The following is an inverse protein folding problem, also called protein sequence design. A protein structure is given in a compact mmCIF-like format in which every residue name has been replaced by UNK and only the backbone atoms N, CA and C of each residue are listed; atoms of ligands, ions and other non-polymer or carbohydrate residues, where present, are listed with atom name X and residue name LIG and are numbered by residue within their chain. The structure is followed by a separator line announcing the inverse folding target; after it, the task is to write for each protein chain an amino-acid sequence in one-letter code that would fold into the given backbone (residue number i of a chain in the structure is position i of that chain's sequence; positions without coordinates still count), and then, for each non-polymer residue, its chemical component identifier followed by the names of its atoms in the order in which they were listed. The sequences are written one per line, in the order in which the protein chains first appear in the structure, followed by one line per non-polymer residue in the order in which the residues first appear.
data_IF_546442287344
#
_entry.id   IF_546442287344
#
_cell.length_a   1.000
_cell.length_b   1.000
_cell.length_c   1.000
_cell.angle_alpha   90.00
_cell.angle_beta   90.00
_cell.angle_gamma   90.00
#
_symmetry.space_group_name_H-M   'P 1'
#
loop_
_entity.id
_entity.type
_entity.pdbx_description
1 polymer ?
#
# COMPACT_ATOMS: atom_id res chain seq x y z
N UNK A 1 10.47 -5.85 15.13
CA UNK A 1 11.72 -6.36 15.86
C UNK A 1 12.87 -7.34 15.04
N UNK A 2 14.32 -7.19 15.12
CA UNK A 2 15.15 -7.97 14.54
C UNK A 2 15.89 -8.22 15.66
N UNK A 3 16.34 -9.03 16.19
CA UNK A 3 17.39 -9.64 17.32
C UNK A 3 18.75 -10.51 16.00
N UNK A 4 19.94 -9.62 16.85
CA UNK A 4 21.18 -9.95 16.05
C UNK A 4 22.16 -10.33 16.79
N UNK A 5 23.16 -11.31 16.88
CA UNK A 5 24.47 -11.77 18.15
C UNK A 5 23.92 -12.77 19.00
N UNK A 6 23.37 -14.15 18.82
CA UNK A 6 22.78 -14.65 19.99
C UNK A 6 24.14 -16.02 19.36
N UNK A 7 24.42 -16.81 20.43
CA UNK A 7 25.05 -18.19 20.22
C UNK A 7 24.38 -19.28 19.94
N UNK A 8 23.99 -20.27 19.30
CA UNK A 8 23.17 -21.59 19.03
C UNK A 8 22.59 -21.70 20.83
N UNK A 9 23.66 -22.25 21.27
CA UNK A 9 22.78 -22.32 22.72
C UNK A 9 21.91 -21.59 23.52
N UNK A 10 22.17 -20.32 23.33
CA UNK A 10 21.39 -19.26 24.15
C UNK A 10 20.17 -18.80 23.52
N UNK A 11 19.90 -19.64 21.79
CA UNK A 11 18.80 -19.28 21.33
C UNK A 11 17.30 -19.60 22.35
N UNK A 12 17.43 -20.54 22.91
CA UNK A 12 16.09 -20.96 23.69
C UNK A 12 15.96 -20.40 24.76
N UNK A 13 16.98 -19.82 25.60
CA UNK A 13 16.94 -18.75 26.69
C UNK A 13 16.69 -17.72 26.34
N UNK A 14 16.82 -17.07 25.07
CA UNK A 14 16.53 -15.70 24.70
C UNK A 14 14.80 -15.68 24.09
N UNK A 15 14.82 -16.84 23.80
CA UNK A 15 13.03 -17.08 22.99
C UNK A 15 11.88 -16.95 24.26
N UNK A 16 12.34 -17.39 25.09
CA UNK A 16 12.00 -17.80 26.67
C UNK A 16 11.64 -16.33 26.91
N UNK A 17 13.01 -15.72 27.15
CA UNK A 17 13.04 -14.39 27.62
C UNK A 17 12.05 -13.54 26.95
N UNK A 18 12.20 -13.23 25.77
CA UNK A 18 11.08 -12.80 24.54
C UNK A 18 9.53 -12.93 24.72
N UNK A 19 9.24 -14.14 25.04
CA UNK A 19 8.06 -14.50 25.38
C UNK A 19 7.55 -14.23 26.62
N UNK A 20 8.21 -13.98 27.81
CA UNK A 20 7.85 -13.81 29.11
C UNK A 20 7.93 -11.79 28.59
N UNK A 21 8.37 -11.33 28.01
CA UNK A 21 7.49 -9.94 27.86
C UNK A 21 6.46 -9.88 26.59
N UNK A 22 5.90 -10.65 26.18
CA UNK A 22 4.65 -10.86 25.61
C UNK A 22 5.14 -10.78 23.50
N UNK A 23 6.17 -10.87 23.79
CA UNK A 23 6.47 -11.04 22.00
C UNK A 23 6.45 -12.55 21.41
N UNK A 24 5.84 -12.58 20.38
CA UNK A 24 6.62 -13.91 19.70
C UNK A 24 7.13 -13.96 19.11
N UNK A 25 7.42 -15.01 18.21
CA UNK A 25 8.24 -15.25 16.74
C UNK A 25 7.63 -15.24 15.82
N UNK A 26 8.26 -14.68 14.74
CA UNK A 26 7.79 -14.70 13.42
C UNK A 26 7.79 -16.27 12.50
N UNK A 27 7.01 -16.78 11.92
CA UNK A 27 7.15 -17.84 11.05
C UNK A 27 7.67 -17.94 9.93
N UNK A 28 8.75 -19.49 10.21
CA UNK A 28 9.71 -19.62 9.09
C UNK A 28 8.93 -21.03 8.32
N UNK A 29 9.49 -21.19 7.00
CA UNK A 29 9.33 -22.35 6.30
C UNK A 29 7.64 -22.32 5.85
N UNK A 30 6.92 -23.45 5.72
CA UNK A 30 6.26 -23.58 4.54
C UNK A 30 4.93 -23.48 5.92
N UNK A 31 4.92 -22.00 6.12
CA UNK A 31 3.56 -22.01 7.62
C UNK A 31 3.15 -20.20 6.71
N UNK A 32 1.83 -19.33 7.15
CA UNK A 32 1.72 -18.62 6.90
C UNK A 32 2.73 -17.40 7.81
N UNK A 33 3.02 -16.69 7.28
CA UNK A 33 4.50 -15.44 7.28
C UNK A 33 3.63 -14.59 8.35
N UNK A 34 4.38 -14.34 9.43
CA UNK A 34 3.88 -12.99 10.03
C UNK A 34 3.43 -11.21 8.81
N UNK A 35 2.37 -11.08 9.18
CA UNK A 35 1.79 -10.13 8.08
C UNK A 35 2.30 -8.64 8.58
N UNK A 36 2.59 -8.03 7.51
CA UNK A 36 3.00 -6.88 7.20
C UNK A 36 2.06 -6.04 6.79
N UNK A 37 2.43 -4.10 7.28
CA UNK A 37 1.71 -3.51 6.67
C UNK A 37 2.31 -1.89 7.02
N UNK A 38 1.93 -1.74 5.84
CA UNK A 38 3.04 0.09 5.87
C UNK A 38 2.49 0.92 6.87
N UNK A 39 2.92 2.40 7.21
CA UNK A 39 2.98 2.60 8.55
C UNK A 39 1.40 3.45 8.77
N UNK A 40 1.03 3.62 7.78
CA UNK A 40 -0.64 4.05 7.71
C UNK A 40 -0.80 5.37 8.52
N UNK A 41 -2.59 5.66 8.46
CA UNK A 41 -2.66 6.67 9.24
C UNK A 41 -2.24 7.58 10.28
N UNK A 42 -1.32 6.96 10.75
CA UNK A 42 -0.64 7.39 12.47
C UNK A 42 0.42 7.81 11.62
N UNK A 43 1.16 7.92 10.51
CA UNK A 43 2.38 9.14 10.24
C UNK A 43 2.19 8.97 8.50
N UNK A 44 1.05 8.89 7.91
CA UNK A 44 0.98 9.05 6.52
C UNK A 44 -0.22 9.26 6.44
N UNK A 45 -0.45 10.52 5.24
CA UNK A 45 -1.83 11.06 5.33
C UNK A 45 -2.74 10.76 4.27
N UNK A 46 -1.96 9.82 3.37
CA UNK A 46 -1.91 9.01 2.22
C UNK A 46 -3.18 7.90 2.17
N UNK A 47 -3.07 7.55 3.63
CA UNK A 47 -3.70 6.31 3.95
C UNK A 47 -5.15 6.11 3.80
N UNK A 48 -6.06 5.78 2.96
CA UNK A 48 -7.25 5.63 2.72
C UNK A 48 -8.44 4.46 3.58
N UNK A 49 -7.31 3.73 4.76
CA UNK A 49 -7.80 2.93 5.61
C UNK A 49 -7.08 2.70 6.74
N UNK A 50 -7.85 1.73 7.85
CA UNK A 50 -7.03 1.30 8.91
C UNK A 50 -6.03 0.25 8.55
N UNK A 51 -5.05 0.28 8.01
CA UNK A 51 -4.13 -0.91 7.73
C UNK A 51 -3.99 -1.68 9.28
N UNK A 52 -4.08 -1.24 9.85
CA UNK A 52 -3.21 -1.82 11.39
C UNK A 52 -4.87 -2.68 11.93
N UNK A 53 -5.37 -1.94 11.31
CA UNK A 53 -7.13 -2.65 12.00
C UNK A 53 -6.79 -3.99 11.06
N UNK A 54 -6.74 -3.96 9.62
CA UNK A 54 -6.93 -5.29 9.32
C UNK A 54 -5.55 -6.10 8.87
N UNK A 55 -4.06 -5.78 9.26
CA UNK A 55 -3.41 -6.36 10.14
C UNK A 55 -3.68 -6.85 11.59
N UNK A 56 -3.93 -6.38 12.07
CA UNK A 56 -3.93 -7.03 13.40
C UNK A 56 -5.05 -8.28 13.29
N UNK A 57 -6.79 -7.83 12.66
CA UNK A 57 -7.43 -9.09 12.27
C UNK A 57 -6.17 -10.28 11.48
N UNK A 58 -5.38 -9.84 10.34
CA UNK A 58 -4.93 -10.99 10.02
C UNK A 58 -3.97 -11.65 11.20
N UNK A 59 -3.77 -11.29 11.99
CA UNK A 59 -2.14 -11.99 13.23
C UNK A 59 -3.09 -12.40 14.04
N UNK A 60 -3.88 -11.84 14.18
CA UNK A 60 -5.26 -12.38 15.20
C UNK A 60 -5.96 -13.67 15.00
N UNK A 61 -6.20 -13.85 13.28
CA UNK A 61 -6.66 -14.89 12.91
C UNK A 61 -5.97 -16.17 12.51
N UNK A 62 -4.82 -15.73 12.14
CA UNK A 62 -3.50 -17.20 11.90
C UNK A 62 -2.46 -16.99 12.79
N UNK A 63 -2.57 -16.87 13.99
CA UNK A 63 -1.62 -17.25 14.80
C UNK A 63 -0.97 -18.45 14.70
N UNK A 64 -1.67 -19.15 14.76
CA UNK A 64 -2.02 -20.80 15.01
C UNK A 64 -0.64 -21.70 13.94
N UNK A 65 -1.28 -20.78 12.92
CA UNK A 65 -0.82 -21.55 11.47
C UNK A 65 0.55 -20.67 11.00
N UNK A 66 1.05 -19.41 11.53
CA UNK A 66 2.30 -19.00 11.95
C UNK A 66 3.36 -19.55 12.02
N UNK A 67 2.97 -20.56 13.82
CA UNK A 67 3.72 -21.31 14.37
C UNK A 67 3.23 -23.12 13.97
N UNK A 68 3.03 -23.08 13.05
CA UNK A 68 2.39 -24.33 12.27
C UNK A 68 2.92 -24.77 10.74
N UNK A 69 4.12 -25.54 10.13
CA UNK A 69 4.38 -25.90 8.91
C UNK A 69 3.37 -26.76 8.55
N UNK A 70 2.32 -26.31 8.14
CA UNK A 70 0.87 -26.97 7.67
C UNK A 70 0.65 -26.55 5.93
N UNK A 71 1.12 -25.74 5.51
CA UNK A 71 1.07 -25.21 4.39
C UNK A 71 2.10 -26.27 3.10
N UNK A 72 1.69 -26.24 1.63
CA UNK A 72 2.85 -26.46 0.96
C UNK A 72 3.95 -25.68 0.55
N UNK A 73 3.52 -24.25 0.91
CA UNK A 73 4.81 -23.27 0.60
C UNK A 73 4.05 -22.26 1.66
N UNK A 74 4.91 -21.43 2.03
CA UNK A 74 4.78 -19.80 2.68
C UNK A 74 4.02 -19.61 1.84
N UNK A 75 2.96 -18.44 2.88
CA UNK A 75 1.94 -17.95 2.66
C UNK A 75 1.95 -16.18 3.02
N UNK A 76 2.36 -15.36 2.73
CA UNK A 76 2.39 -13.76 3.20
C UNK A 76 1.37 -13.07 2.77
N UNK A 77 1.15 -12.40 4.04
CA UNK A 77 0.13 -11.09 3.97
C UNK A 77 0.53 -9.59 3.42
N UNK A 78 0.23 -9.28 2.83
CA UNK A 78 0.80 -7.63 3.03
C UNK A 78 -0.64 -6.67 3.05
N UNK A 79 -0.31 -5.33 3.90
CA UNK A 79 -1.42 -4.58 3.73
C UNK A 79 -1.13 -3.12 3.67
N UNK A 80 -1.39 -2.81 2.42
CA UNK A 80 -0.69 -1.28 2.28
C UNK A 80 -2.08 -0.43 2.44
N UNK A 81 -1.93 1.03 3.21
CA UNK A 81 -2.92 2.11 3.17
C UNK A 81 -3.16 2.43 1.85
N UNK A 82 -2.67 2.70 1.01
CA UNK A 82 -3.31 3.14 -0.67
C UNK A 82 -2.48 2.42 -1.63
N UNK A 83 -2.92 3.26 -2.67
CA UNK A 83 -2.15 2.47 -3.68
C UNK A 83 -0.59 2.73 -4.23
N UNK A 84 -0.11 3.95 -3.41
CA UNK A 84 1.71 3.76 -3.39
C UNK A 84 1.83 2.87 -3.41
N UNK A 85 1.22 1.83 -2.41
CA UNK A 85 2.38 0.64 -2.22
C UNK A 85 3.63 -0.04 -1.71
N UNK A 86 3.63 1.48 -0.83
CA UNK A 86 5.10 1.29 0.01
C UNK A 86 5.58 -0.06 0.48
N UNK A 87 4.89 -0.91 0.56
CA UNK A 87 5.22 -2.00 1.12
C UNK A 87 5.69 -3.13 -0.03
N UNK A 88 5.76 -2.54 -1.03
CA UNK A 88 5.84 -3.20 -2.20
C UNK A 88 5.11 -5.00 -1.92
N UNK A 89 3.11 -4.82 -1.76
CA UNK A 89 2.80 -6.09 -1.33
C UNK A 89 2.55 -6.75 -2.83
N UNK A 90 1.50 -6.41 -3.85
CA UNK A 90 1.75 -6.42 -5.24
C UNK A 90 2.61 -8.06 -5.69
N UNK A 91 4.08 -7.23 -5.41
CA UNK A 91 5.05 -7.91 -6.26
C UNK A 91 5.64 -8.79 -4.91
N UNK A 92 5.27 -9.05 -3.21
CA UNK A 92 6.09 -9.27 -2.46
C UNK A 92 5.35 -10.17 -1.65
N UNK A 93 4.13 -10.18 -1.67
CA UNK A 93 2.67 -11.09 -1.22
C UNK A 93 2.32 -12.28 -1.87
N UNK A 94 1.57 -13.01 -1.47
CA UNK A 94 0.64 -13.84 -2.00
C UNK A 94 -0.26 -13.58 -1.81
N UNK A 95 -1.10 -12.79 -0.79
CA UNK A 95 -2.52 -11.91 -1.20
C UNK A 95 -1.76 -10.47 -0.26
N UNK A 96 -2.57 -9.52 -0.96
CA UNK A 96 -2.39 -8.21 -0.90
C UNK A 96 -3.98 -7.26 -0.87
N UNK A 97 -3.53 -6.58 0.29
CA UNK A 97 -4.76 -5.68 0.66
C UNK A 97 -4.64 -4.50 0.66
N UNK A 98 -4.92 -3.43 -0.32
CA UNK A 98 -4.54 -1.99 -0.82
C UNK A 98 -5.78 -1.51 -0.57
N UNK A 99 -5.44 -0.05 0.16
CA UNK A 99 -6.61 0.87 0.08
C UNK A 99 -6.67 1.80 -0.71
N UNK A 100 -8.23 2.03 -0.84
CA UNK A 100 -8.45 2.94 -1.89
C UNK A 100 -9.60 3.44 -1.61
N UNK A 101 -9.86 4.68 -2.02
CA UNK A 101 -11.17 5.96 -2.36
C UNK A 101 -12.17 5.27 -2.57
N UNK A 102 -13.56 5.78 -2.28
CA UNK A 102 -14.65 4.97 -2.73
C UNK A 102 -15.23 6.14 -3.83
N UNK A 103 -15.03 7.31 -3.62
CA UNK A 103 -15.60 8.21 -4.43
C UNK A 103 -14.92 8.61 -5.75
N UNK A 104 -16.00 9.60 -6.90
CA UNK A 104 -15.37 9.80 -7.48
C UNK A 104 -14.08 10.66 -7.73
N UNK A 105 -12.94 11.17 -8.49
CA UNK A 105 -11.89 11.78 -8.17
C UNK A 105 -12.53 13.38 -8.67
N UNK A 106 -12.34 14.31 -7.59
CA UNK A 106 -12.41 15.59 -7.33
C UNK A 106 -12.11 16.26 -8.22
N UNK A 107 -12.05 16.89 -9.35
CA UNK A 107 -11.35 18.11 -10.15
C UNK A 107 -11.41 19.87 -10.04
N UNK A 108 -10.91 20.33 -9.37
CA UNK A 108 -10.43 21.87 -9.47
C UNK A 108 -10.21 21.91 -10.88
N UNK A 109 -10.77 22.35 -11.94
CA UNK A 109 -10.62 23.14 -13.08
C UNK A 109 -9.50 24.27 -13.06
N UNK A 110 -9.70 24.73 -12.17
CA UNK A 110 -9.23 26.00 -11.99
C UNK A 110 -7.45 26.52 -12.04
N UNK A 111 -7.55 25.32 -10.19
CA UNK A 111 -6.10 24.94 -10.39
C UNK A 111 -5.44 24.07 -11.41
N UNK A 112 -5.85 22.97 -12.03
CA UNK A 112 -5.72 22.57 -13.24
C UNK A 112 -4.79 22.93 -14.78
N UNK A 113 -6.16 24.31 -14.61
CA UNK A 113 -5.51 24.95 -16.15
C UNK A 113 -4.20 25.97 -15.43
N UNK A 114 -4.15 26.70 -14.46
CA UNK A 114 -2.64 26.90 -13.57
C UNK A 114 -1.65 26.04 -13.95
N UNK A 115 -1.97 24.97 -13.40
CA UNK A 115 -0.71 24.05 -13.51
C UNK A 115 -0.54 23.58 -15.02
N UNK A 116 -1.61 23.31 -15.76
CA UNK A 116 -0.88 22.78 -17.72
C UNK A 116 -0.08 24.22 -17.72
N UNK A 117 -0.75 25.69 -17.63
CA UNK A 117 -0.14 26.77 -17.90
C UNK A 117 1.59 26.87 -17.24
N UNK A 118 1.27 26.59 -16.40
CA UNK A 118 3.00 26.59 -15.70
C UNK A 118 3.90 25.97 -16.19
N UNK A 119 3.27 24.33 -16.25
CA UNK A 119 4.27 23.44 -16.52
C UNK A 119 4.37 22.53 -18.23
N UNK A 120 3.47 23.27 -19.24
CA UNK A 120 2.84 23.14 -20.44
C UNK A 120 2.46 21.87 -20.82
N UNK A 121 1.56 22.13 -21.67
CA UNK A 121 0.26 21.10 -22.20
C UNK A 121 0.78 19.47 -22.67
N UNK A 122 2.10 19.85 -23.25
CA UNK A 122 2.67 18.39 -23.60
C UNK A 122 3.26 18.16 -22.41
N UNK A 123 3.92 18.40 -21.34
CA UNK A 123 4.26 17.76 -20.51
C UNK A 123 2.93 17.43 -19.55
N UNK A 124 2.10 17.77 -19.85
CA UNK A 124 0.91 17.12 -18.98
C UNK A 124 -0.14 16.22 -19.45
N UNK A 125 0.03 15.78 -20.77
CA UNK A 125 -0.56 15.00 -22.03
C UNK A 125 1.00 13.59 -21.53
N UNK A 126 2.34 14.22 -21.46
CA UNK A 126 3.32 12.70 -21.32
C UNK A 126 3.04 12.47 -20.01
N UNK A 127 2.39 13.03 -18.81
CA UNK A 127 3.27 12.65 -17.47
C UNK A 127 1.96 11.83 -16.71
N UNK A 128 0.56 12.63 -17.67
CA UNK A 128 -0.72 12.44 -16.54
C UNK A 128 -1.52 11.65 -17.94
N UNK A 129 -1.78 12.08 -18.75
CA UNK A 129 -2.68 11.03 -19.79
C UNK A 129 -1.94 10.08 -20.14
N UNK A 130 -0.93 9.97 -20.83
CA UNK A 130 -0.49 9.26 -21.79
C UNK A 130 0.02 7.81 -20.43
N UNK A 131 0.30 8.48 -19.15
CA UNK A 131 0.52 7.15 -18.38
C UNK A 131 -0.46 6.71 -17.36
N UNK A 132 -1.80 7.33 -17.61
CA UNK A 132 -2.94 6.61 -17.11
C UNK A 132 -3.23 5.33 -17.31
N UNK A 133 -3.05 4.12 -17.19
CA UNK A 133 -2.82 2.67 -17.55
C UNK A 133 -3.99 1.91 -17.85
N UNK A 134 -5.21 2.86 -17.63
CA UNK A 134 -6.65 2.55 -18.45
C UNK A 134 -7.29 4.03 -19.46
N UNK A 135 -6.18 4.57 -19.91
CA UNK A 135 -6.68 5.54 -20.36
C UNK A 135 -7.99 6.43 -20.10
N UNK A 136 -8.11 6.35 -18.84
CA UNK A 136 -9.73 7.25 -18.20
C UNK A 136 -9.44 8.63 -18.13
N UNK A 137 -8.25 9.25 -18.66
CA UNK A 137 -7.64 10.82 -18.57
C UNK A 137 -7.65 11.66 -20.06
N UNK A 138 -8.41 12.79 -19.83
CA UNK A 138 -8.35 13.17 -21.50
C UNK A 138 -8.12 14.71 -21.02
N UNK A 139 -7.64 15.27 -21.95
CA UNK A 139 -7.20 16.89 -22.10
C UNK A 139 -7.85 17.27 -23.01
N UNK A 140 -8.92 18.45 -22.54
CA UNK A 140 -9.12 19.18 -23.65
C UNK A 140 -9.25 20.22 -24.06
N UNK A 141 -9.19 21.02 -25.61
CA UNK A 141 -8.89 21.70 -26.09
C UNK A 141 -8.56 23.14 -25.03
N UNK A 142 -9.32 23.63 -24.08
CA UNK A 142 -9.48 24.34 -23.32
C UNK A 142 -8.48 24.55 -21.81
N UNK A 143 -7.69 22.91 -22.00
CA UNK A 143 -6.95 22.68 -20.97
C UNK A 143 -7.55 22.31 -19.69
N UNK A 144 -8.91 22.31 -20.06
CA UNK A 144 -9.70 21.11 -19.12
C UNK A 144 -9.24 19.66 -18.69
N UNK A 145 -9.17 19.22 -17.62
CA UNK A 145 -9.07 17.99 -17.81
C UNK A 145 -10.09 16.99 -17.40
N UNK A 146 -10.80 16.04 -18.24
CA UNK A 146 -12.18 14.95 -17.91
C UNK A 146 -11.65 13.82 -17.30
N UNK A 147 -11.75 13.34 -16.62
CA UNK A 147 -11.51 11.66 -16.09
C UNK A 147 -12.95 11.16 -15.98
N UNK A 148 -12.25 9.68 -16.60
CA UNK A 148 -13.40 9.26 -16.61
C UNK A 148 -13.84 7.82 -15.54
N UNK A 149 -14.43 8.26 -14.14
CA UNK A 149 -14.24 7.37 -12.75
C UNK A 149 -14.80 5.65 -13.01
N UNK A 150 -15.71 5.35 -14.55
CA UNK A 150 -16.22 4.13 -14.17
C UNK A 150 -14.83 3.33 -15.20
N UNK A 151 -13.25 3.90 -15.33
CA UNK A 151 -12.38 2.72 -15.67
C UNK A 151 -11.38 3.49 -15.51
N UNK A 152 -11.55 4.33 -13.87
CA UNK A 152 -10.30 4.71 -13.54
C UNK A 152 -10.11 3.55 -12.09
N UNK A 153 -9.28 2.76 -12.30
CA UNK A 153 -8.62 1.79 -11.74
C UNK A 153 -7.88 2.61 -10.95
N UNK A 154 -8.19 3.26 -9.40
CA UNK A 154 -7.89 4.41 -8.70
C UNK A 154 -6.20 3.84 -8.65
N UNK A 155 -5.07 4.43 -9.22
CA UNK A 155 -3.87 3.80 -9.29
C UNK A 155 -3.16 5.24 -8.51
N UNK A 156 -3.68 6.64 -7.66
CA UNK A 156 -3.26 7.48 -7.86
C UNK A 156 -2.31 8.31 -8.31
N UNK A 157 -1.56 7.72 -10.07
CA UNK A 157 -0.28 8.61 -10.11
C UNK A 157 -0.81 10.04 -10.50
N UNK A 158 -1.80 9.94 -11.39
CA UNK A 158 -2.37 11.83 -11.61
C UNK A 158 -2.40 12.51 -10.18
N UNK A 159 -3.08 11.78 -8.80
CA UNK A 159 -3.29 12.82 -7.55
C UNK A 159 -1.67 13.32 -6.95
N UNK A 160 -0.79 11.97 -7.27
CA UNK A 160 0.64 12.65 -6.61
C UNK A 160 1.05 13.09 -7.48
N UNK A 161 1.16 13.73 -9.23
CA UNK A 161 1.70 14.77 -9.93
C UNK A 161 0.79 15.78 -9.98
N UNK A 162 -0.32 15.83 -9.67
CA UNK A 162 -1.17 17.31 -9.19
C UNK A 162 -2.21 17.34 -7.89
N UNK A 163 -1.80 17.19 -7.00
CA UNK A 163 -2.23 16.58 -5.51
C UNK A 163 -3.30 18.35 -5.41
N UNK A 164 -3.21 19.44 -5.69
CA UNK A 164 -3.78 20.34 -5.42
C UNK A 164 -5.19 20.76 -6.64
N UNK A 165 -4.91 19.83 -7.67
CA UNK A 165 -6.11 20.10 -8.41
C UNK A 165 -6.76 19.01 -8.64
N UNK A 166 -6.92 17.63 -7.83
CA UNK A 166 -7.16 16.46 -8.50
C UNK A 166 -7.28 16.06 -6.33
N UNK A 167 -8.43 15.53 -6.31
CA UNK A 167 -8.26 15.21 -4.76
C UNK A 167 -9.49 13.82 -4.44
#
# INVERSE_FOLDING_TARGET
IMFIGSTTENTQHFFDEINDYGFDLGGAGPCVRTAMSCVGAGRCEMSNVNEHKAHRLLVNNFTDDVHRPALPYKFKFKVSGCPNDCMNSIERADMSVIGTWRDDIKVDQEEFKKYVEMKGRKYVIDNIVTRCPTNAISLNDDNSIQIDNQNCVKCMHCLNVVPKALQ
#
